data_IF_940669335104
#
_entry.id   IF_940669335104
#
_cell.length_a   1.000
_cell.length_b   1.000
_cell.length_c   1.000
_cell.angle_alpha   90.00
_cell.angle_beta   90.00
_cell.angle_gamma   90.00
#
_symmetry.space_group_name_H-M   'P 1'
#
loop_
_entity.id
_entity.type
_entity.pdbx_description
1 polymer ?
#
# COMPACT_ATOMS: atom_id res chain seq x y z
N UNK A 1 -7.32 -0.79 -20.19
CA UNK A 1 -6.70 -1.70 -19.54
C UNK A 1 -5.58 -1.03 -18.55
N UNK A 2 -6.59 -0.48 -17.05
CA UNK A 2 -5.91 0.21 -16.21
C UNK A 2 -4.64 -0.41 -15.53
N UNK A 3 -4.16 -1.83 -16.16
CA UNK A 3 -3.38 -2.64 -15.61
C UNK A 3 -1.96 -2.01 -17.05
N UNK A 4 -1.65 -1.61 -17.89
CA UNK A 4 -1.13 -1.33 -18.96
C UNK A 4 -0.72 0.30 -18.75
N UNK A 5 -1.59 0.96 -18.06
CA UNK A 5 -1.42 2.12 -18.00
C UNK A 5 -0.34 2.13 -16.39
N UNK A 6 -0.99 2.06 -15.39
CA UNK A 6 -0.46 1.64 -14.31
C UNK A 6 1.30 1.28 -14.11
N UNK A 7 1.74 0.05 -15.05
CA UNK A 7 2.55 -0.80 -15.36
C UNK A 7 4.09 0.16 -16.15
N UNK A 8 2.93 1.28 -17.44
CA UNK A 8 3.95 1.99 -17.98
C UNK A 8 4.37 3.09 -17.06
N UNK A 9 3.29 3.65 -16.54
CA UNK A 9 3.49 4.87 -15.06
C UNK A 9 4.65 4.58 -14.88
N UNK A 10 5.00 3.12 -13.87
CA UNK A 10 5.86 2.63 -13.08
C UNK A 10 7.24 2.47 -13.56
N UNK A 11 7.06 1.67 -14.62
CA UNK A 11 8.72 1.85 -15.37
C UNK A 11 9.08 3.40 -15.78
N UNK A 12 8.16 4.43 -16.29
CA UNK A 12 8.72 5.79 -16.67
C UNK A 12 9.45 5.90 -15.28
N UNK A 13 8.85 6.22 -14.13
CA UNK A 13 9.55 6.89 -12.90
C UNK A 13 10.52 5.87 -12.99
N UNK A 14 10.75 4.19 -12.84
CA UNK A 14 12.32 3.66 -12.64
C UNK A 14 13.27 4.53 -13.16
N UNK A 15 12.88 4.51 -14.91
CA UNK A 15 13.51 5.46 -15.93
C UNK A 15 14.06 7.09 -15.73
N UNK A 16 13.28 7.30 -15.24
CA UNK A 16 13.56 8.98 -14.89
C UNK A 16 14.09 9.34 -13.62
N UNK A 17 13.74 8.75 -12.67
CA UNK A 17 13.86 9.10 -11.33
C UNK A 17 15.13 7.77 -10.57
N UNK A 18 15.14 6.68 -10.57
CA UNK A 18 15.80 5.48 -10.07
C UNK A 18 17.03 5.26 -10.34
N UNK A 19 17.11 5.45 -12.06
CA UNK A 19 17.95 4.71 -13.14
C UNK A 19 19.20 5.75 -12.81
N UNK A 20 20.53 5.32 -12.74
CA UNK A 20 21.73 5.71 -12.19
C UNK A 20 21.98 6.15 -10.95
N UNK A 21 21.53 5.87 -9.85
CA UNK A 21 21.17 6.19 -8.33
C UNK A 21 20.99 4.37 -7.89
N UNK A 22 19.73 4.16 -8.47
CA UNK A 22 19.79 2.71 -7.60
C UNK A 22 19.94 1.40 -8.86
N UNK A 23 20.50 0.14 -8.37
CA UNK A 23 20.66 -1.11 -9.25
C UNK A 23 19.04 -1.34 -9.70
N UNK A 24 19.04 -2.13 -10.61
CA UNK A 24 17.51 -2.64 -11.24
C UNK A 24 17.34 -3.52 -10.14
N UNK A 25 17.57 -4.42 -9.38
CA UNK A 25 17.14 -5.07 -8.14
C UNK A 25 17.23 -4.69 -6.90
N UNK A 26 17.21 -3.06 -6.82
CA UNK A 26 16.77 -2.59 -5.67
C UNK A 26 15.43 -1.47 -5.99
N UNK A 27 14.88 -1.63 -7.28
CA UNK A 27 13.97 -0.65 -7.63
C UNK A 27 12.84 -1.10 -7.24
N UNK A 28 12.25 -2.47 -6.17
CA UNK A 28 11.55 -3.04 -5.90
C UNK A 28 11.07 -2.20 -4.27
N UNK A 29 12.61 -2.22 -3.52
CA UNK A 29 12.21 -1.42 -2.33
C UNK A 29 12.01 0.21 -2.64
N UNK A 30 11.96 0.75 -3.25
CA UNK A 30 11.30 2.05 -3.77
C UNK A 30 9.92 1.62 -4.34
N UNK A 31 9.61 1.45 -5.30
CA UNK A 31 8.49 1.51 -6.35
C UNK A 31 7.65 0.78 -5.61
N UNK A 32 7.09 -0.59 -4.46
CA UNK A 32 6.26 -1.04 -3.66
C UNK A 32 5.74 -0.02 -3.15
N UNK A 33 6.50 0.51 -1.87
CA UNK A 33 6.08 1.39 -0.72
C UNK A 33 5.56 2.31 -1.33
N UNK A 34 5.99 3.31 -2.32
CA UNK A 34 5.13 4.06 -2.79
C UNK A 34 4.08 3.85 -3.41
N UNK A 35 4.11 2.61 -4.04
CA UNK A 35 2.88 2.66 -4.52
C UNK A 35 1.47 2.06 -3.95
N UNK A 36 2.09 1.10 -2.36
CA UNK A 36 1.05 1.03 -1.05
C UNK A 36 1.03 2.81 -1.15
N UNK A 37 1.86 3.34 -0.64
CA UNK A 37 1.16 5.22 0.08
C UNK A 37 0.50 5.65 -0.81
N UNK A 38 1.27 5.86 -2.55
CA UNK A 38 -0.38 6.41 -2.90
C UNK A 38 -1.31 5.49 -2.77
N UNK A 39 -1.55 4.70 -2.76
CA UNK A 39 -2.99 3.87 -2.37
C UNK A 39 -3.57 4.17 -1.34
N UNK A 40 -3.10 4.43 -0.41
CA UNK A 40 -3.56 4.93 1.02
C UNK A 40 -3.70 6.16 1.03
N UNK A 41 -3.11 6.92 -0.03
CA UNK A 41 -3.08 8.75 0.32
C UNK A 41 -4.60 8.68 -0.63
N UNK A 42 -4.73 7.90 -1.65
CA UNK A 42 -5.95 8.54 -2.31
C UNK A 42 -7.06 7.78 -1.73
N UNK A 43 -7.26 6.62 -0.68
CA UNK A 43 -8.85 6.28 -0.45
C UNK A 43 -8.58 7.24 0.90
N UNK A 44 -8.00 7.91 1.72
CA UNK A 44 -7.96 8.65 2.82
C UNK A 44 -8.23 9.78 2.40
N UNK A 45 -8.00 10.57 1.14
CA UNK A 45 -8.22 12.23 0.29
C UNK A 45 -9.54 12.64 0.71
N UNK A 46 -10.68 12.22 0.65
CA UNK A 46 -11.97 12.62 1.08
C UNK A 46 -11.82 13.04 2.76
N UNK A 47 -11.67 12.09 3.74
CA UNK A 47 -11.90 12.36 4.99
C UNK A 47 -10.33 12.77 5.36
N UNK A 48 -9.41 13.48 4.92
CA UNK A 48 -8.24 14.06 5.34
C UNK A 48 -8.06 14.78 6.50
N UNK A 49 -9.17 16.17 5.81
CA UNK A 49 -9.15 17.59 6.99
C UNK A 49 -9.99 17.31 8.09
N UNK A 50 -11.09 16.15 8.00
CA UNK A 50 -11.87 15.89 9.00
C UNK A 50 -10.76 14.85 9.96
N UNK A 51 -10.03 14.20 9.88
CA UNK A 51 -9.13 13.15 10.71
C UNK A 51 -8.13 14.35 11.00
N UNK A 52 -8.15 14.82 10.60
CA UNK A 52 -6.59 16.39 10.88
C UNK A 52 -6.93 17.11 12.13
N UNK A 53 -8.75 17.56 11.90
CA UNK A 53 -9.70 18.04 13.09
C UNK A 53 -9.91 17.21 14.18
N UNK A 54 -10.31 15.86 13.81
CA UNK A 54 -10.45 15.37 15.20
C UNK A 54 -9.31 15.15 15.99
N UNK A 55 -8.36 14.80 15.42
CA UNK A 55 -6.77 14.73 16.12
C UNK A 55 -7.01 15.88 16.88
N UNK A 56 -6.80 16.84 16.33
CA UNK A 56 -6.09 18.43 17.03
C UNK A 56 -7.39 18.52 18.20
N UNK A 57 -8.34 18.15 17.89
CA UNK A 57 -9.69 18.42 18.86
C UNK A 57 -9.48 17.26 20.05
N UNK A 58 -9.16 16.26 19.90
CA UNK A 58 -8.88 15.15 21.21
C UNK A 58 -7.54 14.55 21.67
N UNK A 59 -6.35 15.25 20.91
CA UNK A 59 -4.92 14.96 21.38
C UNK A 59 -4.61 15.77 22.44
N UNK A 60 -5.05 16.26 23.36
CA UNK A 60 -5.03 17.32 24.47
C UNK A 60 -5.92 16.43 25.54
N UNK A 61 -7.29 15.67 25.05
CA UNK A 61 -8.31 15.47 26.06
C UNK A 61 -8.30 13.96 26.28
N UNK A 62 -7.80 13.28 25.30
CA UNK A 62 -7.83 11.81 25.75
C UNK A 62 -6.23 11.13 25.49
N UNK A 63 -5.92 9.97 26.01
CA UNK A 63 -4.52 9.60 26.03
C UNK A 63 -4.24 8.81 24.63
N UNK A 64 -5.41 8.41 23.93
CA UNK A 64 -5.26 8.05 22.53
C UNK A 64 -6.46 8.36 21.99
N UNK A 65 -6.56 9.49 21.20
CA UNK A 65 -7.53 9.80 20.05
C UNK A 65 -7.85 8.51 19.34
N UNK A 66 -7.29 7.59 19.14
CA UNK A 66 -7.82 6.65 17.86
C UNK A 66 -8.81 5.75 17.47
N UNK A 67 -9.32 5.39 18.79
CA UNK A 67 -10.82 4.85 18.56
C UNK A 67 -12.02 5.86 18.11
N UNK A 68 -11.80 7.20 19.12
CA UNK A 68 -12.89 8.15 18.17
C UNK A 68 -12.65 8.38 16.86
N UNK A 69 -11.45 8.54 16.37
CA UNK A 69 -11.16 9.00 14.77
C UNK A 69 -11.85 7.71 14.16
N UNK A 70 -11.41 6.64 14.25
CA UNK A 70 -11.53 5.29 13.65
C UNK A 70 -13.47 5.32 13.40
N UNK A 71 -14.02 5.69 14.80
CA UNK A 71 -15.37 5.41 15.00
C UNK A 71 -15.78 6.48 13.95
N UNK A 72 -15.82 7.64 14.09
CA UNK A 72 -16.45 8.90 13.40
C UNK A 72 -15.97 8.72 11.32
N UNK A 73 -14.41 8.50 11.54
CA UNK A 73 -14.80 8.36 9.78
C UNK A 73 -14.57 7.34 9.24
N UNK A 74 -15.39 6.04 10.40
CA UNK A 74 -15.72 4.46 9.96
C UNK A 74 -14.62 4.02 8.99
N UNK A 75 -13.51 3.89 9.20
CA UNK A 75 -12.40 3.50 8.60
C UNK A 75 -11.65 2.83 9.31
N UNK A 76 -10.80 1.35 8.96
CA UNK A 76 -10.02 1.03 9.86
C UNK A 76 -8.49 1.32 10.01
N UNK A 77 -8.04 2.53 9.43
CA UNK A 77 -6.99 2.98 9.31
C UNK A 77 -7.11 4.92 8.76
N UNK A 78 -6.14 5.73 9.72
CA UNK A 78 -6.31 6.57 8.88
C UNK A 78 -4.75 7.66 8.75
N UNK A 79 -4.86 8.84 8.76
CA UNK A 79 -3.59 9.68 8.86
C UNK A 79 -4.00 11.10 9.38
N UNK A 80 -3.01 11.01 10.38
CA UNK A 80 -3.52 12.94 10.96
C UNK A 80 -2.57 13.86 10.74
N UNK A 81 -1.59 13.34 10.17
CA UNK A 81 -0.20 14.44 9.65
C UNK A 81 -1.23 15.41 8.58
N UNK A 82 -0.75 16.59 8.91
CA UNK A 82 -1.28 17.81 8.08
C UNK A 82 -0.80 17.61 6.43
N UNK A 83 -0.15 16.92 6.15
CA UNK A 83 0.43 15.89 4.83
C UNK A 83 0.14 15.30 4.25
N UNK A 84 -0.14 15.06 2.88
CA UNK A 84 -0.85 13.97 1.79
C UNK A 84 0.34 14.53 0.88
N UNK A 85 0.79 13.73 -0.17
CA UNK A 85 1.69 13.72 -1.37
C UNK A 85 1.32 14.69 -2.02
N UNK A 86 0.21 15.41 -2.30
CA UNK A 86 -0.13 16.58 -2.89
C UNK A 86 0.42 17.37 -2.02
N UNK A 87 0.33 17.41 -0.71
CA UNK A 87 0.60 18.33 0.74
C UNK A 87 2.48 18.82 0.11
N UNK A 88 2.70 17.91 0.29
CA UNK A 88 4.17 17.70 0.38
C UNK A 88 4.85 18.62 -0.55
N UNK A 89 4.41 18.58 -1.92
CA UNK A 89 5.07 19.58 -2.78
C UNK A 89 4.92 20.71 -2.54
N UNK A 90 4.31 21.50 -2.14
CA UNK A 90 4.24 22.57 -0.89
C UNK A 90 5.37 23.35 -0.63
N UNK A 91 6.57 22.23 0.01
CA UNK A 91 7.44 22.85 0.47
C UNK A 91 8.55 21.95 0.62
N UNK A 92 9.72 21.89 -0.78
CA UNK A 92 10.40 21.06 -1.64
C UNK A 92 11.58 21.53 -0.81
N UNK A 93 11.95 22.66 0.06
CA UNK A 93 13.07 22.39 0.96
C UNK A 93 13.05 21.58 2.17
N UNK A 94 11.70 20.82 2.79
CA UNK A 94 11.54 20.44 3.93
C UNK A 94 11.20 19.26 3.26
N UNK A 95 10.83 18.82 2.56
CA UNK A 95 10.64 17.65 1.66
C UNK A 95 10.48 16.29 2.60
N UNK A 96 11.52 16.18 3.11
CA UNK A 96 12.57 14.93 3.79
C UNK A 96 11.39 15.19 5.11
N UNK A 97 11.60 16.18 5.36
CA UNK A 97 11.02 16.21 7.01
C UNK A 97 9.92 16.27 7.00
N UNK A 98 9.24 16.68 6.20
CA UNK A 98 7.71 17.02 5.93
C UNK A 98 7.57 14.83 5.39
N UNK A 99 7.85 14.74 4.53
CA UNK A 99 8.01 12.97 4.61
C UNK A 99 7.72 12.04 5.50
N UNK A 100 8.74 12.37 6.59
CA UNK A 100 8.65 11.69 7.67
C UNK A 100 7.42 11.73 8.52
N UNK A 101 7.39 12.95 8.56
CA UNK A 101 5.90 13.23 9.45
C UNK A 101 4.68 12.85 8.83
N UNK A 102 4.55 12.85 7.69
CA UNK A 102 3.31 12.67 6.58
C UNK A 102 3.87 10.67 6.89
N UNK A 103 4.73 9.99 7.47
CA UNK A 103 4.79 8.76 7.82
C UNK A 103 4.60 8.33 9.05
N UNK A 104 4.64 9.10 9.78
CA UNK A 104 4.29 9.14 11.03
C UNK A 104 3.28 9.44 11.43
N UNK A 105 2.46 10.47 11.06
CA UNK A 105 0.78 10.36 10.93
C UNK A 105 -0.41 9.45 10.43
N UNK A 106 0.50 8.23 10.11
CA UNK A 106 -0.22 7.08 9.91
C UNK A 106 -1.06 6.34 11.47
N UNK A 107 -2.24 5.86 11.14
CA UNK A 107 -2.26 4.81 12.66
C UNK A 107 -1.70 3.75 12.43
N UNK A 108 -1.06 3.18 13.94
CA UNK A 108 -0.16 2.23 14.44
C UNK A 108 0.06 0.75 13.54
N UNK A 109 -1.54 0.43 12.91
CA UNK A 109 -1.68 -0.67 11.93
C UNK A 109 -0.40 -0.72 10.57
N UNK A 110 -0.70 0.69 9.85
CA UNK A 110 0.06 1.13 8.90
C UNK A 110 1.45 1.57 9.29
N UNK A 111 1.77 2.44 10.00
CA UNK A 111 3.04 2.56 10.47
C UNK A 111 3.85 1.71 10.55
N UNK A 112 3.20 -0.12 11.31
CA UNK A 112 4.10 -1.15 11.54
C UNK A 112 4.07 -1.61 10.01
N UNK A 113 3.09 -1.66 8.94
CA UNK A 113 3.16 -2.24 7.53
C UNK A 113 4.32 -1.19 6.68
N UNK A 114 4.71 0.13 7.43
CA UNK A 114 6.06 0.85 6.85
C UNK A 114 6.96 0.72 6.72
N UNK A 115 7.18 0.08 8.30
CA UNK A 115 8.52 0.12 9.44
C UNK A 115 8.79 -1.44 8.42
N UNK A 116 7.83 -2.38 8.45
CA UNK A 116 8.49 -3.54 7.81
C UNK A 116 9.27 -3.83 6.17
N UNK A 117 8.66 -2.75 5.67
CA UNK A 117 8.88 -2.26 4.06
C UNK A 117 10.31 -2.15 4.23
N UNK A 118 11.08 -1.15 5.43
CA UNK A 118 12.36 -1.18 5.13
C UNK A 118 12.85 0.13 4.91
N UNK A 119 11.68 0.88 3.97
CA UNK A 119 12.36 1.92 3.23
C UNK A 119 12.82 2.80 3.45
N UNK A 120 13.33 3.52 4.75
CA UNK A 120 13.61 5.00 5.15
C UNK A 120 15.08 4.32 4.62
N UNK A 121 16.19 3.78 4.34
CA UNK A 121 16.95 3.65 3.76
C UNK A 121 16.94 4.09 2.35
N UNK A 122 16.39 3.76 1.57
CA UNK A 122 15.85 4.30 0.08
C UNK A 122 15.65 5.47 0.10
N UNK A 123 14.62 6.25 1.02
CA UNK A 123 14.15 7.62 1.50
C UNK A 123 15.10 8.36 1.37
N UNK A 124 16.08 8.19 2.29
CA UNK A 124 17.37 9.31 2.68
C UNK A 124 18.71 8.85 1.42
N UNK A 125 18.66 7.75 0.68
CA UNK A 125 19.36 7.70 -0.63
C UNK A 125 18.81 8.70 -1.66
N UNK A 126 17.53 8.77 -1.56
CA UNK A 126 16.32 10.02 -2.73
C UNK A 126 16.75 10.92 -1.93
N UNK A 127 16.94 11.11 -1.37
CA UNK A 127 16.60 12.93 -0.07
C UNK A 127 18.44 13.65 -0.65
N UNK A 128 19.42 12.54 -0.26
CA UNK A 128 20.34 12.64 -0.21
C UNK A 128 20.91 13.19 -1.80
N UNK A 129 20.31 12.87 -3.12
CA UNK A 129 20.57 12.75 -4.50
C UNK A 129 19.49 13.90 -4.69
N UNK A 130 18.37 14.34 -3.83
CA UNK A 130 17.95 15.98 -4.40
C UNK A 130 16.59 14.69 -5.58
N UNK A 131 15.83 13.38 -5.00
CA UNK A 131 15.04 12.62 -5.98
C UNK A 131 14.22 12.63 -5.33
N UNK A 132 13.95 12.69 -4.00
CA UNK A 132 12.23 12.21 -3.43
C UNK A 132 11.67 13.59 -3.45
N UNK A 133 11.68 14.54 -4.06
CA UNK A 133 10.86 15.64 -4.56
C UNK A 133 10.28 14.98 -5.72
N UNK A 134 11.10 14.64 -6.95
CA UNK A 134 10.70 14.16 -8.10
C UNK A 134 9.82 13.02 -7.82
N UNK A 135 10.31 11.95 -6.88
CA UNK A 135 9.71 10.57 -7.03
C UNK A 135 8.13 10.98 -6.59
N UNK A 136 8.60 11.64 -5.54
CA UNK A 136 6.61 11.97 -5.09
C UNK A 136 5.98 12.96 -6.16
N UNK A 137 6.25 13.89 -6.62
CA UNK A 137 5.52 14.43 -7.72
C UNK A 137 4.97 13.82 -8.68
N UNK A 138 5.89 12.69 -9.19
CA UNK A 138 5.50 11.38 -10.31
C UNK A 138 4.42 10.71 -9.81
N UNK A 139 4.54 10.24 -8.23
CA UNK A 139 3.46 9.33 -7.55
C UNK A 139 2.27 10.00 -7.65
N UNK A 140 1.45 11.45 -7.18
CA UNK A 140 1.02 12.35 -7.61
C UNK A 140 0.09 12.58 -8.81
N UNK A 141 1.19 12.14 -10.14
CA UNK A 141 0.38 11.82 -11.14
C UNK A 141 -0.96 10.80 -11.53
N UNK A 142 -0.74 9.90 -11.23
CA UNK A 142 -1.40 8.72 -10.80
C UNK A 142 -2.90 8.69 -9.79
N UNK A 143 -4.13 8.25 -10.43
CA UNK A 143 -4.93 8.29 -9.42
C UNK A 143 -5.05 6.47 -9.11
N UNK A 144 -4.54 6.20 -8.39
CA UNK A 144 -5.54 4.86 -7.48
C UNK A 144 -5.85 4.63 -6.51
N UNK A 145 -7.52 5.45 -6.76
CA UNK A 145 -8.07 5.99 -5.86
C UNK A 145 -9.25 4.57 -5.98
N UNK A 146 -9.92 3.83 -5.46
CA UNK A 146 -10.93 2.59 -5.39
C UNK A 146 -12.13 2.67 -6.48
N UNK A 147 -12.36 3.88 -6.77
CA UNK A 147 -13.20 4.30 -7.67
C UNK A 147 -12.77 3.72 -8.91
N UNK A 148 -11.43 3.92 -9.48
CA UNK A 148 -10.88 3.93 -10.75
C UNK A 148 -10.11 2.69 -10.89
N UNK A 149 -9.57 2.29 -9.91
CA UNK A 149 -8.83 0.89 -9.82
C UNK A 149 -9.08 0.29 -8.65
N UNK A 150 -10.50 -0.72 -8.83
CA UNK A 150 -10.72 -2.07 -7.88
C UNK A 150 -9.72 -2.50 -7.07
N UNK A 151 -9.43 -2.48 -5.68
CA UNK A 151 -9.24 -3.51 -4.73
C UNK A 151 -8.25 -5.00 -5.88
N UNK A 152 -9.55 -5.54 -6.43
CA UNK A 152 -8.60 -6.49 -7.07
C UNK A 152 -7.80 -6.20 -8.55
N UNK A 153 -8.34 -5.47 -9.20
CA UNK A 153 -7.04 -4.71 -10.04
C UNK A 153 -5.48 -4.88 -9.62
N UNK A 154 -6.03 -3.49 -8.09
CA UNK A 154 -4.68 -2.91 -7.56
C UNK A 154 -3.66 -4.20 -7.06
N UNK A 155 -4.30 -5.20 -6.41
CA UNK A 155 -4.03 -6.39 -6.07
C UNK A 155 -2.96 -7.26 -7.46
N UNK A 156 -3.65 -7.30 -8.63
CA UNK A 156 -3.09 -7.80 -9.73
C UNK A 156 -2.06 -6.95 -10.19
N UNK A 157 -1.65 -5.95 -10.25
CA UNK A 157 -0.78 -4.81 -10.71
C UNK A 157 0.14 -4.95 -9.21
N UNK A 158 0.27 -5.03 -8.73
CA UNK A 158 1.08 -5.28 -7.01
C UNK A 158 1.42 -6.49 -7.30
N UNK A 159 1.34 -7.58 -7.48
CA UNK A 159 1.41 -9.06 -7.56
C UNK A 159 2.15 -8.81 -9.13
N UNK A 160 2.06 -8.74 -10.16
CA UNK A 160 3.00 -8.41 -11.43
C UNK A 160 4.23 -7.46 -11.21
N UNK A 161 4.51 -6.54 -10.36
CA UNK A 161 5.42 -5.44 -9.78
C UNK A 161 6.28 -6.54 -8.95
N UNK A 162 5.85 -6.97 -8.26
CA UNK A 162 6.38 -7.87 -7.43
C UNK A 162 7.00 -9.27 -8.40
N UNK A 163 6.52 -9.91 -9.31
CA UNK A 163 6.90 -10.55 -10.53
C UNK A 163 8.22 -10.26 -10.91
N UNK A 164 7.94 -8.91 -11.81
CA UNK A 164 8.92 -8.30 -12.39
C UNK A 164 9.93 -8.03 -11.32
N UNK A 165 10.10 -7.38 -10.46
CA UNK A 165 11.49 -7.30 -9.69
C UNK A 165 12.02 -8.17 -9.32
N UNK A 166 11.44 -9.58 -8.93
CA UNK A 166 12.41 -10.32 -8.36
C UNK A 166 12.47 -11.43 -9.57
N UNK A 167 12.58 -11.16 -11.00
CA UNK A 167 12.90 -11.26 -11.92
C UNK A 167 14.25 -10.36 -12.48
N UNK A 168 14.23 -9.17 -12.19
CA UNK A 168 15.19 -8.24 -11.93
C UNK A 168 16.82 -8.66 -10.86
N UNK A 169 15.98 -9.40 -9.95
CA UNK A 169 17.00 -9.22 -8.52
C UNK A 169 17.46 -10.96 -8.84
N UNK A 170 17.27 -11.52 -10.16
CA UNK A 170 17.45 -12.58 -10.13
C UNK A 170 17.20 -13.98 -8.87
N UNK A 171 16.26 -13.47 -8.16
CA UNK A 171 15.30 -14.18 -7.06
C UNK A 171 14.50 -15.58 -8.11
N UNK A 172 14.23 -16.52 -7.96
CA UNK A 172 13.43 -17.51 -8.68
C UNK A 172 12.35 -17.05 -7.84
N UNK A 173 11.68 -16.80 -9.21
CA UNK A 173 10.14 -15.55 -8.93
C UNK A 173 9.24 -17.15 -8.57
N UNK A 174 9.33 -18.11 -8.64
CA UNK A 174 8.95 -19.11 -8.38
C UNK A 174 8.89 -19.51 -6.92
N UNK A 175 9.64 -19.04 -6.09
CA UNK A 175 9.67 -19.15 -4.73
C UNK A 175 8.81 -18.30 -3.97
N UNK A 176 8.36 -17.13 -4.16
CA UNK A 176 7.79 -16.03 -3.51
C UNK A 176 6.65 -15.77 -4.33
N UNK A 177 5.88 -16.38 -5.15
CA UNK A 177 4.49 -16.01 -6.23
C UNK A 177 3.94 -17.08 -6.69
N UNK A 178 2.36 -16.99 -5.93
CA UNK A 178 1.44 -18.20 -6.39
C UNK A 178 -0.02 -17.28 -7.87
N UNK A 179 0.75 -17.99 -8.40
CA UNK A 179 -0.60 -17.09 -9.47
C UNK A 179 -2.13 -17.26 -9.04
N UNK A 180 -2.71 -15.63 -9.56
CA UNK A 180 -3.95 -15.51 -8.27
C UNK A 180 -5.18 -16.62 -8.98
N UNK A 181 -4.88 -16.76 -10.14
CA UNK A 181 -5.92 -17.69 -10.58
C UNK A 181 -5.83 -19.51 -9.96
N UNK A 182 -4.46 -19.70 -10.09
CA UNK A 182 -4.17 -20.83 -9.18
C UNK A 182 -4.54 -20.54 -7.93
N UNK A 183 -4.24 -19.74 -7.12
CA UNK A 183 -5.20 -19.36 -5.78
C UNK A 183 -6.60 -19.47 -5.52
N UNK A 184 -7.44 -18.68 -7.06
CA UNK A 184 -8.88 -19.23 -6.84
C UNK A 184 -9.27 -20.24 -7.12
N UNK A 185 -8.46 -21.39 -7.93
CA UNK A 185 -9.06 -22.59 -7.86
C UNK A 185 -8.76 -23.55 -6.83
N UNK A 186 -7.66 -23.58 -6.22
CA UNK A 186 -7.33 -24.41 -5.19
C UNK A 186 -8.56 -23.59 -3.96
N UNK A 187 -8.47 -22.30 -3.52
CA UNK A 187 -9.99 -22.06 -2.37
C UNK A 187 -11.45 -22.43 -3.33
N UNK A 188 -11.88 -22.42 -4.52
CA UNK A 188 -12.90 -22.89 -5.03
C UNK A 188 -12.91 -24.28 -4.62
N UNK A 189 -11.76 -25.65 -4.75
CA UNK A 189 -11.93 -26.63 -4.89
C UNK A 189 -11.85 -26.74 -2.97
N UNK A 190 -11.27 -26.03 -2.17
CA UNK A 190 -11.52 -26.05 -0.92
C UNK A 190 -12.59 -25.99 -0.37
N UNK A 191 -13.69 -24.88 -0.84
CA UNK A 191 -14.36 -24.11 -0.09
C UNK A 191 -15.80 -24.96 -0.84
N UNK A 192 -15.69 -25.60 -1.76
CA UNK A 192 -16.75 -26.02 -2.13
C UNK A 192 -17.61 -27.25 -2.14
N UNK A 193 -17.13 -27.86 -1.16
CA UNK A 193 -17.94 -28.60 -0.34
C UNK A 193 -19.01 -28.63 0.59
N UNK A 194 -18.33 -27.17 1.37
CA UNK A 194 -18.69 -26.51 2.38
C UNK A 194 -19.17 -25.42 2.18
N UNK A 195 -19.16 -25.03 0.98
CA UNK A 195 -20.03 -23.63 0.45
C UNK A 195 -21.39 -23.59 1.52
N UNK A 196 -22.42 -24.08 1.57
CA UNK A 196 -23.75 -24.03 2.21
C UNK A 196 -23.49 -23.88 4.37
N UNK A 197 -22.15 -24.27 4.52
CA UNK A 197 -21.69 -23.93 5.94
C UNK A 197 -21.22 -23.00 6.22
N UNK A 198 -20.22 -22.85 4.88
CA UNK A 198 -19.43 -21.23 5.48
C UNK A 198 -19.98 -20.42 4.83
N UNK A 199 -21.22 -19.94 3.93
CA UNK A 199 -21.72 -18.57 3.78
C UNK A 199 -23.52 -18.95 4.75
N UNK A 200 -23.39 -17.22 5.45
CA UNK A 200 -24.90 -17.16 5.86
C UNK A 200 -24.48 -15.92 7.06
N UNK A 201 -25.50 -15.38 7.18
CA UNK A 201 -25.55 -14.10 8.55
C UNK A 201 -25.15 -14.47 10.30
N UNK A 202 -24.03 -14.22 10.59
CA UNK A 202 -23.94 -14.68 12.00
C UNK A 202 -23.25 -15.74 12.02
N UNK A 203 -22.61 -16.29 10.90
CA UNK A 203 -21.50 -17.42 10.81
C UNK A 203 -19.82 -16.81 10.96
N UNK A 204 -19.06 -17.02 11.91
CA UNK A 204 -17.36 -17.02 12.35
C UNK A 204 -16.79 -18.45 11.66
N UNK A 205 -16.00 -18.04 11.00
CA UNK A 205 -15.57 -18.85 10.73
C UNK A 205 -13.40 -18.55 10.53
N UNK A 206 -12.80 -19.54 10.87
CA UNK A 206 -11.36 -19.51 10.48
C UNK A 206 -10.96 -20.04 9.50
N UNK A 207 -9.51 -18.90 8.70
CA UNK A 207 -8.77 -19.78 7.63
C UNK A 207 -7.74 -20.22 8.04
N UNK A 208 -7.12 -21.30 7.91
CA UNK A 208 -5.34 -20.99 8.19
C UNK A 208 -4.44 -21.78 7.80
N UNK A 209 -3.78 -21.01 7.00
CA UNK A 209 -2.57 -21.41 5.78
C UNK A 209 -1.30 -21.65 6.72
N UNK A 210 -0.42 -22.39 6.55
CA UNK A 210 0.39 -22.38 7.58
C UNK A 210 2.30 -22.29 6.21
N UNK A 211 1.41 -22.20 5.41
CA UNK A 211 2.30 -21.46 4.01
C UNK A 211 2.17 -20.56 3.95
N UNK A 212 1.35 -19.78 4.17
CA UNK A 212 0.82 -18.32 3.84
C UNK A 212 1.70 -17.40 2.54
N UNK A 213 2.63 -17.58 2.55
CA UNK A 213 3.79 -16.40 1.64
C UNK A 213 3.33 -15.12 1.96
N UNK A 214 2.86 -14.59 0.47
CA UNK A 214 2.19 -13.34 0.77
C UNK A 214 0.31 -13.03 1.03
N UNK A 215 0.15 -14.52 1.36
CA UNK A 215 -1.52 -14.46 2.19
C UNK A 215 -2.17 -14.29 1.05
N UNK A 216 -2.06 -14.58 -0.20
CA UNK A 216 -2.97 -14.70 -1.28
C UNK A 216 -4.06 -15.83 -0.84
N UNK A 217 -4.03 -16.99 -0.70
CA UNK A 217 -5.19 -17.87 -0.15
C UNK A 217 -5.75 -17.37 0.79
N UNK A 218 -5.52 -17.02 2.15
CA UNK A 218 -6.16 -15.89 3.18
C UNK A 218 -7.35 -15.05 2.39
N UNK A 219 -6.26 -13.88 1.92
CA UNK A 219 -7.35 -13.18 1.41
C UNK A 219 -8.53 -13.61 -0.09
N UNK A 220 -8.62 -14.51 -0.51
CA UNK A 220 -9.11 -14.64 -1.67
C UNK A 220 -10.14 -15.74 -1.02
N UNK A 221 -10.00 -15.98 -0.47
CA UNK A 221 -10.98 -17.57 0.73
C UNK A 221 -11.53 -16.51 1.88
N UNK A 222 -11.05 -15.22 1.82
CA UNK A 222 -12.13 -14.36 2.88
C UNK A 222 -13.04 -13.90 1.68
N UNK A 223 -12.73 -13.63 0.27
CA UNK A 223 -13.27 -13.03 -0.45
C UNK A 223 -14.66 -13.98 -0.94
N UNK A 224 -14.23 -15.01 -1.11
CA UNK A 224 -15.11 -16.18 -1.02
C UNK A 224 -16.57 -16.27 -0.02
N UNK A 225 -16.11 -16.71 1.22
CA UNK A 225 -17.19 -16.51 2.03
C UNK A 225 -18.12 -15.40 2.38
#
# INVERSE_FOLDING_TARGET
>A
NNYGKISSFIWNVCDDVLRGMFKQHEYGDVILPFTVLRRLDCVLESQKDEVVNLYNEYKEKVDDPTPIILSKVKSTFFNYSKYDLNRLKSDPQNIHRNFQNYLGGFSENVVDIIENFGFEKPVEKLNKNNRLYQLIDKFTEIDLHPDKISNHEMGTVFEELLRKFSEMSNETSGEHYTPRDVVRLLVSLVFSPDKDDLQGEGKVRSIFDPCCGTGGMLTIGKEYI
#
